data_IF_696077938996
#
_entry.id   IF_696077938996
#
_cell.length_a   1.000
_cell.length_b   1.000
_cell.length_c   1.000
_cell.angle_alpha   90.00
_cell.angle_beta   90.00
_cell.angle_gamma   90.00
#
_symmetry.space_group_name_H-M   'P 1'
#
loop_
_entity.id
_entity.type
_entity.pdbx_description
1 polymer ?
#
# COMPACT_ATOMS: atom_id res chain seq x y z
N UNK A 1 -4.05 25.22 -20.50
CA UNK A 1 -5.32 25.86 -19.41
C UNK A 1 -5.84 26.95 -20.11
N UNK A 2 -6.69 26.86 -21.15
CA UNK A 2 -7.30 27.44 -21.75
C UNK A 2 -9.08 27.79 -21.69
N UNK A 3 -9.24 26.53 -20.45
CA UNK A 3 -10.77 26.93 -19.64
C UNK A 3 -10.37 28.52 -18.64
N UNK A 4 -11.65 28.93 -19.03
CA UNK A 4 -12.35 29.94 -18.12
C UNK A 4 -12.18 29.40 -16.31
N UNK A 5 -12.43 30.52 -15.08
CA UNK A 5 -12.36 30.00 -14.11
C UNK A 5 -13.75 29.37 -14.09
N UNK A 6 -14.76 29.55 -14.22
CA UNK A 6 -16.06 29.46 -14.02
C UNK A 6 -16.49 27.98 -14.81
N UNK A 7 -15.77 27.79 -15.56
CA UNK A 7 -15.78 26.95 -15.91
C UNK A 7 -14.85 25.71 -15.46
N UNK A 8 -14.29 25.71 -14.65
CA UNK A 8 -13.14 24.74 -14.06
C UNK A 8 -14.23 24.57 -12.07
N UNK A 9 -14.97 25.88 -12.28
CA UNK A 9 -15.55 25.44 -10.99
C UNK A 9 -16.27 24.76 -11.15
N UNK A 10 -17.37 24.62 -12.32
CA UNK A 10 -18.61 23.88 -12.21
C UNK A 10 -17.82 21.97 -12.90
N UNK A 11 -16.49 22.21 -13.40
CA UNK A 11 -16.12 20.66 -13.47
C UNK A 11 -15.59 20.38 -12.03
N UNK A 12 -15.28 20.99 -11.48
CA UNK A 12 -14.67 20.47 -9.87
C UNK A 12 -15.80 20.44 -8.72
N UNK A 13 -17.17 21.19 -8.95
CA UNK A 13 -18.44 20.57 -8.22
C UNK A 13 -19.03 19.37 -8.70
N UNK A 14 -19.05 19.22 -9.99
CA UNK A 14 -19.20 17.98 -10.70
C UNK A 14 -18.71 16.47 -9.85
N UNK A 15 -17.17 16.72 -10.07
CA UNK A 15 -16.40 16.01 -9.29
C UNK A 15 -16.81 15.48 -7.96
N UNK A 16 -17.00 16.41 -7.20
CA UNK A 16 -17.01 16.57 -5.92
C UNK A 16 -18.27 16.25 -5.48
N UNK A 17 -19.48 16.23 -6.34
CA UNK A 17 -21.04 15.38 -6.34
C UNK A 17 -20.64 14.00 -6.15
N UNK A 18 -19.49 13.52 -7.02
CA UNK A 18 -19.30 11.95 -7.48
C UNK A 18 -18.80 11.15 -5.99
N UNK A 19 -18.66 11.82 -5.60
CA UNK A 19 -18.31 11.06 -4.03
C UNK A 19 -16.40 10.97 -3.66
N UNK A 20 -15.90 11.41 -4.84
CA UNK A 20 -14.39 11.00 -4.66
C UNK A 20 -13.80 11.14 -3.17
N UNK A 21 -13.29 10.71 -2.14
CA UNK A 21 -13.00 10.48 -1.16
C UNK A 21 -11.40 10.25 -1.18
N UNK A 22 -10.79 10.40 -1.98
CA UNK A 22 -8.77 10.50 -2.21
C UNK A 22 -9.10 11.97 -2.92
N UNK A 23 -8.04 12.79 -2.60
CA UNK A 23 -7.71 14.04 -3.58
C UNK A 23 -6.68 13.71 -4.07
N UNK A 24 -5.79 12.86 -4.26
CA UNK A 24 -5.00 12.35 -5.29
C UNK A 24 -5.73 11.95 -6.77
N UNK A 25 -7.05 11.14 -6.53
CA UNK A 25 -7.45 10.76 -7.74
C UNK A 25 -8.41 11.88 -8.18
N UNK A 26 -8.99 12.65 -7.36
CA UNK A 26 -9.75 13.68 -7.21
C UNK A 26 -8.98 14.94 -8.64
N UNK A 27 -7.80 15.18 -7.86
CA UNK A 27 -7.09 16.30 -9.07
C UNK A 27 -7.09 15.75 -10.09
N UNK A 28 -6.59 14.14 -10.60
CA UNK A 28 -6.17 13.36 -11.71
C UNK A 28 -7.63 13.44 -12.53
N UNK A 29 -8.61 13.30 -12.12
CA UNK A 29 -10.44 13.01 -12.45
C UNK A 29 -10.25 14.53 -13.27
N UNK A 30 -9.87 15.53 -12.32
CA UNK A 30 -10.45 16.94 -12.82
C UNK A 30 -9.52 17.31 -14.05
N UNK A 31 -8.49 16.70 -14.04
CA UNK A 31 -7.14 16.90 -15.04
C UNK A 31 -7.53 16.91 -16.17
N UNK A 32 -7.88 15.30 -16.12
CA UNK A 32 -8.68 14.58 -17.03
C UNK A 32 -9.81 15.06 -17.99
N UNK A 33 -10.42 15.55 -17.08
CA UNK A 33 -11.71 16.23 -17.57
C UNK A 33 -11.86 17.49 -18.59
N UNK A 34 -10.91 18.52 -17.30
CA UNK A 34 -10.13 19.37 -18.19
C UNK A 34 -9.77 18.80 -19.56
N UNK A 35 -8.88 18.31 -19.92
CA UNK A 35 -8.22 18.19 -20.90
C UNK A 35 -9.23 17.11 -21.88
N UNK A 36 -10.24 16.49 -21.97
CA UNK A 36 -11.10 16.02 -23.00
C UNK A 36 -11.52 17.77 -23.34
N UNK A 37 -12.18 18.22 -22.36
CA UNK A 37 -13.30 19.53 -22.66
C UNK A 37 -12.16 20.14 -23.41
N UNK A 38 -10.70 20.47 -23.39
CA UNK A 38 -10.17 21.12 -23.78
C UNK A 38 -9.72 21.06 -25.33
N UNK A 39 -9.65 19.57 -25.52
CA UNK A 39 -9.40 18.68 -26.86
C UNK A 39 -10.87 19.22 -27.77
N UNK A 40 -11.89 19.19 -27.21
CA UNK A 40 -13.55 19.37 -27.54
C UNK A 40 -13.73 20.39 -28.17
N UNK A 41 -13.35 21.45 -27.22
CA UNK A 41 -13.41 22.98 -27.89
C UNK A 41 -12.18 23.61 -28.89
N UNK A 42 -11.18 22.66 -28.50
CA UNK A 42 -9.67 22.86 -29.73
C UNK A 42 -10.46 22.47 -31.29
N UNK A 43 -11.25 21.80 -31.08
CA UNK A 43 -12.41 20.68 -32.23
C UNK A 43 -13.32 21.82 -32.91
N UNK A 44 -13.68 22.99 -32.15
CA UNK A 44 -15.27 23.57 -32.56
C UNK A 44 -16.38 23.49 -31.97
N UNK A 45 -16.25 22.57 -30.61
CA UNK A 45 -17.48 22.47 -29.91
C UNK A 45 -17.74 23.52 -28.92
N UNK A 46 -18.68 24.15 -28.17
CA UNK A 46 -19.01 24.96 -26.89
C UNK A 46 -18.55 24.12 -25.78
N UNK A 47 -18.36 24.83 -24.95
CA UNK A 47 -17.99 24.22 -23.58
C UNK A 47 -19.42 23.49 -23.43
N UNK A 48 -20.72 23.67 -22.95
CA UNK A 48 -21.05 22.41 -22.56
C UNK A 48 -21.87 21.51 -23.31
N UNK A 49 -21.41 21.33 -24.67
CA UNK A 49 -21.32 20.15 -25.59
C UNK A 49 -20.39 19.43 -25.29
N UNK A 50 -19.05 20.12 -25.45
CA UNK A 50 -17.82 19.36 -24.99
C UNK A 50 -17.97 19.15 -23.36
N UNK A 51 -18.37 19.28 -22.36
CA UNK A 51 -18.71 19.41 -21.25
C UNK A 51 -19.81 17.69 -21.47
N UNK A 52 -20.39 18.03 -21.33
CA UNK A 52 -21.40 16.46 -21.74
C UNK A 52 -21.11 15.58 -22.66
N UNK A 53 -20.11 15.67 -23.37
CA UNK A 53 -19.32 14.90 -23.97
C UNK A 53 -18.50 14.07 -23.39
N UNK A 54 -17.28 15.24 -22.59
CA UNK A 54 -16.69 14.45 -21.47
C UNK A 54 -17.27 13.68 -20.01
N UNK A 55 -18.49 13.75 -19.46
CA UNK A 55 -19.48 13.37 -18.68
C UNK A 55 -19.98 12.28 -18.85
N UNK A 56 -19.99 11.71 -20.72
CA UNK A 56 -20.88 10.17 -20.95
C UNK A 56 -19.40 9.49 -21.26
N UNK A 57 -18.37 10.29 -21.49
CA UNK A 57 -16.79 9.70 -21.90
C UNK A 57 -16.38 8.97 -20.17
N UNK A 58 -16.88 9.67 -19.49
CA UNK A 58 -15.73 9.39 -17.95
C UNK A 58 -17.48 8.84 -16.96
N UNK A 59 -17.85 7.65 -17.28
CA UNK A 59 -18.74 7.72 -16.48
C UNK A 59 -18.67 7.33 -14.94
N UNK A 60 -19.63 7.68 -14.33
CA UNK A 60 -19.30 7.62 -12.57
C UNK A 60 -18.83 6.24 -12.11
N UNK A 61 -19.04 4.99 -12.49
CA UNK A 61 -18.62 3.68 -12.61
C UNK A 61 -17.31 3.85 -12.45
N UNK A 62 -16.80 4.50 -13.72
CA UNK A 62 -14.88 4.20 -14.26
C UNK A 62 -14.56 5.03 -13.12
N UNK A 63 -14.85 6.08 -12.56
CA UNK A 63 -14.05 6.94 -11.30
C UNK A 63 -14.13 6.19 -10.26
N UNK A 64 -15.64 5.54 -10.09
CA UNK A 64 -15.35 4.83 -8.72
C UNK A 64 -14.45 3.87 -8.65
N UNK A 65 -14.54 2.80 -9.60
CA UNK A 65 -13.48 1.84 -9.89
C UNK A 65 -11.97 2.44 -9.62
N UNK A 66 -11.50 3.34 -9.86
CA UNK A 66 -10.10 4.48 -10.24
C UNK A 66 -9.91 3.88 -9.00
N UNK A 67 -10.84 4.89 -7.90
CA UNK A 67 -10.80 5.20 -6.47
C UNK A 67 -10.56 4.01 -5.53
N UNK A 68 -11.47 2.78 -5.99
CA UNK A 68 -11.31 1.36 -5.31
C UNK A 68 -10.38 0.48 -6.28
N UNK A 69 -9.76 0.69 -7.09
CA UNK A 69 -8.31 0.13 -7.47
C UNK A 69 -6.84 0.34 -6.32
N UNK A 70 -7.40 2.36 -6.86
CA UNK A 70 -6.48 2.89 -5.87
C UNK A 70 -6.35 2.30 -4.21
N UNK A 71 -7.38 2.23 -3.90
CA UNK A 71 -7.52 1.58 -2.20
C UNK A 71 -7.20 0.52 -2.29
N UNK A 72 -7.44 -0.46 -2.82
CA UNK A 72 -6.62 -1.69 -3.32
C UNK A 72 -5.40 -1.99 -3.16
N UNK A 73 -5.23 -0.94 -3.95
CA UNK A 73 -3.74 -0.88 -4.22
C UNK A 73 -2.82 -1.15 -3.13
N UNK A 74 -3.04 0.41 -2.74
CA UNK A 74 -2.63 1.03 -1.27
C UNK A 74 -2.28 0.38 -0.15
N UNK A 75 -3.65 -0.42 -0.05
CA UNK A 75 -3.90 -1.30 1.22
C UNK A 75 -2.91 -2.95 1.04
N UNK A 76 -3.23 -3.14 0.00
CA UNK A 76 -2.28 -4.60 -0.69
C UNK A 76 -0.80 -4.10 0.00
N UNK A 77 -0.26 -2.62 -0.89
CA UNK A 77 1.24 -2.56 -0.71
C UNK A 77 1.82 -2.39 0.55
N UNK A 78 0.63 -1.85 2.08
CA UNK A 78 0.80 -2.13 3.09
C UNK A 78 0.48 -3.08 3.71
N UNK A 79 0.47 -4.44 3.38
CA UNK A 79 -0.05 -5.22 3.51
C UNK A 79 1.57 -6.11 3.38
N UNK A 80 1.67 -5.79 1.93
CA UNK A 80 3.45 -6.80 1.44
C UNK A 80 4.49 -6.02 2.00
N UNK A 81 4.40 -5.04 2.61
CA UNK A 81 5.33 -4.39 3.41
C UNK A 81 5.63 -4.91 4.69
N UNK A 82 4.57 -5.11 5.37
CA UNK A 82 4.62 -6.01 6.97
C UNK A 82 5.28 -7.19 6.56
N UNK A 83 4.64 -8.20 5.39
CA UNK A 83 5.18 -9.93 4.93
C UNK A 83 6.27 -9.67 5.15
N UNK A 84 6.99 -8.54 4.16
CA UNK A 84 8.72 -8.57 3.63
C UNK A 84 9.06 -8.48 5.05
N UNK A 85 8.60 -7.60 6.27
CA UNK A 85 9.36 -7.88 7.38
C UNK A 85 9.50 -9.02 8.19
N UNK A 86 8.19 -9.80 7.92
CA UNK A 86 8.12 -10.64 8.96
C UNK A 86 9.43 -11.97 8.02
N UNK A 87 9.19 -12.13 7.08
CA UNK A 87 10.39 -12.80 6.52
C UNK A 87 11.66 -12.70 6.50
N UNK A 88 12.10 -11.34 6.57
CA UNK A 88 13.39 -10.52 6.71
C UNK A 88 13.96 -11.36 8.32
N UNK A 89 13.14 -11.22 9.60
CA UNK A 89 13.08 -11.43 10.64
C UNK A 89 13.01 -12.85 11.26
N UNK A 90 11.88 -13.43 10.29
CA UNK A 90 12.37 -14.97 10.35
C UNK A 90 13.58 -15.80 9.37
N UNK A 91 14.06 -15.23 8.80
CA UNK A 91 15.54 -15.42 8.27
C UNK A 91 16.06 -15.16 8.51
N UNK A 92 16.73 -13.79 9.79
CA UNK A 92 17.66 -13.21 10.66
C UNK A 92 17.48 -15.09 11.84
N UNK A 93 16.16 -15.01 12.23
CA UNK A 93 15.98 -15.93 13.49
C UNK A 93 16.44 -17.02 12.92
N UNK A 94 16.76 -17.75 11.93
CA UNK A 94 17.01 -18.98 11.32
C UNK A 94 18.51 -19.05 11.50
N UNK A 95 19.03 -18.20 10.58
CA UNK A 95 20.27 -17.64 10.40
C UNK A 95 20.94 -18.14 11.89
N UNK A 96 20.62 -17.08 12.59
CA UNK A 96 21.15 -16.75 14.32
C UNK A 96 20.83 -18.26 14.94
N UNK A 97 20.17 -18.89 14.81
CA UNK A 97 19.53 -20.20 15.39
C UNK A 97 20.81 -21.69 14.98
N UNK A 98 20.98 -20.93 12.97
CA UNK A 98 22.28 -22.25 12.90
C UNK A 98 23.75 -21.88 13.04
N UNK A 99 23.79 -20.59 13.58
CA UNK A 99 25.35 -19.91 13.95
C UNK A 99 25.19 -20.13 15.68
N UNK A 100 24.11 -20.05 16.13
CA UNK A 100 24.04 -20.77 17.50
C UNK A 100 24.47 -21.96 17.89
N UNK A 101 23.83 -23.01 17.22
CA UNK A 101 24.27 -24.44 16.99
C UNK A 101 25.64 -24.58 16.72
N UNK A 102 25.81 -24.06 15.25
CA UNK A 102 27.63 -24.54 15.02
C UNK A 102 28.81 -23.97 15.94
N UNK A 103 28.39 -22.73 16.48
CA UNK A 103 28.95 -22.45 17.59
C UNK A 103 29.09 -22.90 18.83
N UNK A 104 28.40 -24.02 19.28
CA UNK A 104 27.75 -24.44 20.79
C UNK A 104 28.79 -26.00 20.05
N UNK A 105 28.50 -26.91 18.78
CA UNK A 105 29.30 -27.79 18.46
C UNK A 105 30.78 -27.77 18.32
N UNK A 106 31.37 -26.45 17.87
CA UNK A 106 32.35 -26.29 17.65
C UNK A 106 33.26 -26.01 18.99
N UNK A 107 32.93 -25.37 20.01
CA UNK A 107 33.07 -25.04 21.48
C UNK A 107 33.21 -26.28 22.34
N UNK A 108 32.19 -27.36 22.13
CA UNK A 108 32.15 -28.54 22.37
C UNK A 108 33.22 -29.52 22.30
N UNK A 109 33.74 -29.56 20.78
CA UNK A 109 34.64 -30.26 20.10
C UNK A 109 36.51 -29.32 20.38
N UNK A 110 36.12 -28.35 20.59
CA UNK A 110 37.51 -27.35 20.85
C UNK A 110 37.98 -27.70 22.56
N UNK A 111 36.75 -28.30 23.31
CA UNK A 111 37.31 -28.19 25.01
C UNK A 111 36.99 -26.85 25.34
N UNK A 112 36.03 -25.51 24.61
CA UNK A 112 35.95 -24.34 25.42
C UNK A 112 35.29 -24.41 26.25
N UNK A 113 35.11 -22.90 27.09
CA UNK A 113 34.00 -22.97 27.93
C UNK A 113 32.33 -22.80 27.33
N UNK A 114 31.75 -23.36 27.60
CA UNK A 114 30.14 -23.67 27.05
C UNK A 114 29.19 -22.27 27.22
N UNK A 115 29.15 -21.79 27.80
CA UNK A 115 28.89 -20.12 28.19
C UNK A 115 28.62 -20.17 27.30
N UNK A 116 29.31 -19.64 26.23
CA UNK A 116 29.39 -18.46 25.21
C UNK A 116 28.14 -19.31 24.24
N UNK A 117 28.03 -20.15 23.90
CA UNK A 117 27.24 -21.19 22.78
C UNK A 117 25.80 -21.15 23.36
N UNK A 118 25.81 -21.45 25.16
CA UNK A 118 24.76 -21.28 25.50
C UNK A 118 23.85 -20.10 25.67
N UNK A 119 24.62 -18.92 25.79
CA UNK A 119 24.34 -17.57 25.39
C UNK A 119 24.05 -17.23 24.04
N UNK A 120 24.58 -17.64 23.10
CA UNK A 120 24.18 -17.07 22.10
C UNK A 120 23.12 -18.20 21.69
N UNK A 121 22.88 -19.38 22.03
CA UNK A 121 21.17 -20.32 21.81
C UNK A 121 20.31 -19.43 22.45
N UNK A 122 20.24 -19.04 23.35
CA UNK A 122 19.63 -18.32 24.48
C UNK A 122 19.02 -17.13 23.74
N UNK A 123 19.58 -16.54 22.98
CA UNK A 123 19.94 -15.16 22.40
C UNK A 123 19.00 -15.18 21.64
N UNK A 124 19.14 -15.98 20.62
CA UNK A 124 18.53 -16.58 19.25
C UNK A 124 16.99 -17.21 19.44
N UNK A 125 16.81 -17.88 20.45
CA UNK A 125 15.65 -18.17 20.52
C UNK A 125 14.47 -17.14 21.35
N UNK A 126 15.35 -15.89 21.94
CA UNK A 126 14.48 -14.74 22.76
C UNK A 126 14.24 -13.99 21.20
N UNK A 127 14.79 -13.56 20.32
CA UNK A 127 14.97 -12.73 18.97
C UNK A 127 13.75 -13.50 18.64
N UNK A 128 13.53 -15.00 18.39
CA UNK A 128 12.43 -15.63 17.73
C UNK A 128 11.10 -15.43 18.56
N UNK A 129 11.42 -15.91 20.09
CA UNK A 129 10.03 -15.25 20.63
C UNK A 129 9.68 -13.79 20.78
N UNK A 130 10.32 -12.80 20.65
CA UNK A 130 9.85 -11.24 21.00
C UNK A 130 9.70 -10.65 20.08
N UNK A 131 10.54 -10.77 18.78
CA UNK A 131 10.99 -10.45 17.16
C UNK A 131 9.83 -10.89 16.74
N UNK A 132 10.20 -11.94 15.80
CA UNK A 132 9.14 -12.51 14.93
C UNK A 132 7.51 -13.30 15.06
N UNK A 133 7.62 -13.72 16.28
CA UNK A 133 6.39 -14.38 17.03
C UNK A 133 5.34 -12.93 16.80
N UNK A 134 5.98 -11.82 17.72
CA UNK A 134 4.60 -10.91 17.83
C UNK A 134 4.42 -10.00 16.75
N UNK A 135 5.32 -10.01 15.54
CA UNK A 135 5.03 -9.54 14.39
C UNK A 135 4.11 -9.96 13.54
N UNK A 136 4.60 -11.40 13.81
CA UNK A 136 3.57 -12.70 13.08
C UNK A 136 2.15 -12.59 13.48
N UNK A 137 1.86 -12.12 14.79
CA UNK A 137 0.54 -12.21 15.46
C UNK A 137 0.54 -10.89 15.15
N UNK A 138 0.50 -10.17 15.37
CA UNK A 138 0.02 -8.24 14.56
C UNK A 138 -0.15 -8.29 13.47
N UNK A 139 0.46 -9.17 12.45
CA UNK A 139 -0.10 -9.12 11.10
C UNK A 139 -1.17 -9.86 10.80
N UNK A 140 -1.49 -11.03 11.52
CA UNK A 140 -2.25 -12.31 11.51
C UNK A 140 -3.74 -11.47 12.14
N UNK A 141 -3.68 -10.58 13.30
CA UNK A 141 -4.42 -9.38 13.96
C UNK A 141 -5.00 -8.74 13.03
N UNK A 142 -4.21 -7.97 12.97
CA UNK A 142 -4.92 -6.77 11.16
C UNK A 142 -5.51 -7.61 10.30
N UNK A 143 -4.75 -8.96 9.42
CA UNK A 143 -5.56 -9.51 8.83
C UNK A 143 -7.42 -9.48 9.12
N UNK A 144 -7.39 -10.43 10.49
CA UNK A 144 -8.44 -10.40 10.71
C UNK A 144 -9.82 -9.46 11.22
N UNK A 145 -8.49 -8.12 11.86
CA UNK A 145 -9.65 -6.88 11.89
C UNK A 145 -10.32 -6.38 10.18
N UNK A 146 -8.94 -6.46 9.28
CA UNK A 146 -9.31 -6.19 7.82
C UNK A 146 -10.29 -7.01 7.20
N UNK A 147 -10.52 -8.07 6.95
CA UNK A 147 -11.22 -9.11 7.39
C UNK A 147 -13.06 -9.27 7.47
N UNK A 148 -12.99 -8.32 8.64
CA UNK A 148 -14.54 -8.35 9.27
C UNK A 148 -15.03 -6.82 9.00
N UNK A 149 -14.00 -5.75 7.99
CA UNK A 149 -14.56 -4.74 7.49
C UNK A 149 -14.96 -4.62 6.01
N UNK A 150 -14.80 -5.77 5.24
CA UNK A 150 -15.04 -5.97 4.06
C UNK A 150 -15.98 -7.16 4.18
#
# INVERSE_FOLDING_TARGET
MHLRTDELDQIQLYVDQNGLTIPEVRDDVVDHLCCIVEERIGEGDDFDTAFVAARELISQNDIQQIQEDTIYFLTIKKQLIMIKGIFITAYISAALLVFGIFFTTLGYVLELPDIVGFSMLLGSAAFFCFGFLPAWFLQKYRNSVDGIKA
#
